data_IF_080073372351
#
_entry.id   IF_080073372351
#
_cell.length_a   1.000
_cell.length_b   1.000
_cell.length_c   1.000
_cell.angle_alpha   90.00
_cell.angle_beta   90.00
_cell.angle_gamma   90.00
#
_symmetry.space_group_name_H-M   'P 1'
#
loop_
_entity.id
_entity.type
_entity.pdbx_description
1 polymer ?
#
# COMPACT_ATOMS: atom_id res chain seq x y z
N UNK A 1 14.62 21.18 -8.15
CA UNK A 1 14.80 20.06 -8.17
C UNK A 1 14.95 18.85 -9.05
N UNK A 2 15.90 18.02 -8.72
CA UNK A 2 16.18 16.55 -9.12
C UNK A 2 14.89 16.16 -8.59
N UNK A 3 14.71 14.96 -9.45
CA UNK A 3 13.35 14.18 -9.19
C UNK A 3 13.98 12.66 -8.26
N UNK A 4 13.73 12.66 -7.05
CA UNK A 4 14.45 11.68 -6.51
C UNK A 4 13.96 10.83 -6.74
N UNK A 5 14.69 9.22 -7.29
CA UNK A 5 14.42 7.88 -7.44
C UNK A 5 14.32 6.46 -6.90
N UNK A 6 13.42 6.07 -6.99
CA UNK A 6 13.31 4.72 -5.90
C UNK A 6 14.24 4.08 -6.19
N UNK A 7 15.14 3.42 -5.78
CA UNK A 7 16.39 2.96 -5.37
C UNK A 7 16.41 1.69 -5.73
N UNK A 8 15.37 1.44 -5.10
CA UNK A 8 15.75 -0.05 -4.09
C UNK A 8 13.71 -0.60 -4.62
N UNK A 9 13.71 -2.35 -5.45
CA UNK A 9 12.66 -2.87 -5.04
C UNK A 9 12.01 -3.23 -4.14
N UNK A 10 12.21 -3.00 -2.50
CA UNK A 10 11.76 -2.92 -1.33
C UNK A 10 10.44 -1.87 -1.20
N UNK A 11 11.32 -0.74 -1.67
CA UNK A 11 10.31 0.67 -1.71
C UNK A 11 8.78 0.15 -2.70
N UNK A 12 8.86 -0.43 -4.13
CA UNK A 12 7.94 -0.90 -4.40
C UNK A 12 6.75 -1.67 -3.24
N UNK A 13 7.11 -2.56 -2.62
CA UNK A 13 6.14 -3.10 -1.95
C UNK A 13 5.86 -2.62 -1.09
N UNK A 14 5.98 -1.74 0.06
CA UNK A 14 5.49 -0.51 0.64
C UNK A 14 4.23 0.26 -0.13
N UNK A 15 4.87 0.63 -1.21
CA UNK A 15 3.98 1.58 -2.16
C UNK A 15 2.41 0.31 -2.63
N UNK A 16 2.85 -0.43 -2.73
CA UNK A 16 1.68 -1.68 -3.22
C UNK A 16 0.81 -1.76 -2.08
N UNK A 17 1.36 -2.23 -0.83
CA UNK A 17 0.70 -2.13 0.50
C UNK A 17 -0.26 -1.19 0.61
N UNK A 18 0.26 0.33 0.80
CA UNK A 18 -0.68 1.43 0.90
C UNK A 18 -1.28 1.90 -0.15
N UNK A 19 -1.25 1.24 -1.24
CA UNK A 19 -2.81 1.35 -2.48
C UNK A 19 -3.77 0.53 -2.38
N UNK A 20 -3.40 -0.99 -1.71
CA UNK A 20 -4.48 -1.93 -1.02
C UNK A 20 -5.06 -1.40 0.09
N UNK A 21 -4.52 -0.72 0.93
CA UNK A 21 -4.83 -0.89 2.25
C UNK A 21 -5.72 0.68 1.81
N UNK A 22 -5.15 1.48 1.09
CA UNK A 22 -6.51 2.52 0.95
C UNK A 22 -7.75 1.70 0.11
N UNK A 23 -7.16 1.30 -1.06
CA UNK A 23 -8.42 0.68 -1.79
C UNK A 23 -9.55 -0.31 -0.87
N UNK A 24 -8.97 -1.11 0.35
CA UNK A 24 -9.69 -2.37 1.13
C UNK A 24 -11.13 -1.15 2.17
N UNK A 25 -10.74 0.56 2.15
CA UNK A 25 -11.62 1.11 2.84
C UNK A 25 -12.75 1.11 2.18
N UNK A 26 -13.17 2.98 2.02
CA UNK A 26 -14.77 3.46 1.35
C UNK A 26 -14.74 2.95 0.21
N UNK A 27 -13.42 3.25 -0.72
CA UNK A 27 -13.70 3.14 -1.97
C UNK A 27 -13.82 1.71 -3.04
N UNK A 28 -13.51 0.84 -2.57
CA UNK A 28 -13.33 -0.82 -2.93
C UNK A 28 -13.54 -1.05 -3.93
N UNK A 29 -13.00 -0.49 -4.46
CA UNK A 29 -12.31 -0.97 -6.70
C UNK A 29 -12.29 -2.77 -6.90
N UNK A 30 -12.65 -3.60 -7.09
CA UNK A 30 -12.55 -5.08 -7.15
C UNK A 30 -11.21 -5.72 -8.30
N UNK A 31 -11.04 -4.15 -9.11
CA UNK A 31 -9.92 -4.83 -9.97
C UNK A 31 -8.64 -4.61 -9.63
N UNK A 32 -8.94 -3.21 -8.46
CA UNK A 32 -7.21 -3.20 -7.94
C UNK A 32 -7.16 -3.87 -6.80
N UNK A 33 -8.32 -4.97 -6.38
CA UNK A 33 -8.34 -5.77 -5.62
C UNK A 33 -7.15 -7.30 -6.01
N UNK A 34 -8.23 -7.35 -7.10
CA UNK A 34 -7.48 -8.78 -7.50
C UNK A 34 -6.25 -8.48 -8.07
N UNK A 35 -5.54 -7.36 -8.86
CA UNK A 35 -4.23 -7.04 -9.15
C UNK A 35 -3.81 -7.18 -8.31
N UNK A 36 -3.74 -6.53 -7.13
CA UNK A 36 -2.77 -6.49 -5.87
C UNK A 36 -2.36 -8.09 -5.34
N UNK A 37 -3.84 -8.37 -5.19
CA UNK A 37 -3.60 -9.99 -4.54
C UNK A 37 -2.71 -11.36 -5.62
N UNK A 38 -2.88 -10.81 -6.92
CA UNK A 38 -2.10 -11.42 -7.96
C UNK A 38 -0.53 -11.02 -7.61
N UNK A 39 -0.13 -9.60 -7.24
CA UNK A 39 0.99 -8.71 -7.61
C UNK A 39 1.92 -9.78 -5.68
N UNK A 40 1.01 -9.70 -4.56
CA UNK A 40 1.91 -9.78 -3.19
C UNK A 40 1.53 -11.53 -3.36
N UNK A 41 0.58 -12.31 -3.96
CA UNK A 41 0.73 -13.60 -4.23
C UNK A 41 1.87 -14.41 -5.00
N UNK A 42 2.11 -13.90 -6.53
CA UNK A 42 2.51 -14.37 -7.18
C UNK A 42 4.16 -13.76 -7.35
N UNK A 43 4.43 -12.50 -6.80
CA UNK A 43 5.74 -11.80 -6.35
C UNK A 43 6.45 -11.76 -5.19
N UNK A 44 5.20 -11.53 -4.30
CA UNK A 44 6.13 -11.69 -3.01
C UNK A 44 5.65 -13.05 -2.49
N UNK A 45 5.01 -13.71 -2.20
CA UNK A 45 4.35 -14.95 -2.17
C UNK A 45 3.83 -14.52 -0.67
N UNK A 46 3.39 -13.58 -0.63
CA UNK A 46 2.45 -13.10 0.50
C UNK A 46 0.91 -13.32 0.64
N UNK A 47 0.53 -13.13 1.96
CA UNK A 47 -0.97 -13.34 1.84
C UNK A 47 -1.54 -11.81 2.37
N UNK A 48 -2.30 -11.31 1.42
CA UNK A 48 -3.10 -9.98 1.99
C UNK A 48 -4.50 -9.98 3.07
N UNK A 49 -4.18 -11.06 3.45
CA UNK A 49 -5.56 -11.34 4.51
C UNK A 49 -5.17 -10.75 5.78
N UNK A 50 -4.01 -10.17 6.16
CA UNK A 50 -3.99 -9.16 7.24
C UNK A 50 -4.24 -7.99 6.60
N UNK A 51 -3.38 -7.13 5.79
CA UNK A 51 -4.44 -6.08 5.49
C UNK A 51 -5.66 -5.88 5.14
N UNK A 52 -6.42 -6.82 5.10
CA UNK A 52 -7.78 -6.79 4.92
C UNK A 52 -8.32 -6.56 6.43
N UNK A 53 -7.87 -7.39 7.22
CA UNK A 53 -8.52 -7.03 8.90
C UNK A 53 -8.25 -6.24 9.13
N UNK A 54 -6.82 -5.26 9.07
CA UNK A 54 -6.31 -3.98 9.58
C UNK A 54 -7.12 -3.07 8.95
N UNK A 55 -7.68 -2.91 7.53
CA UNK A 55 -8.49 -2.21 7.39
C UNK A 55 -9.66 -1.95 7.19
N UNK A 56 -10.46 -3.28 7.56
CA UNK A 56 -11.81 -3.33 7.79
C UNK A 56 -12.74 -2.30 8.48
N UNK A 57 -13.69 -1.61 8.16
CA UNK A 57 -14.40 -0.63 8.67
C UNK A 57 -13.40 0.37 8.78
N UNK A 58 -11.97 0.81 8.79
CA UNK A 58 -11.90 2.17 8.44
C UNK A 58 -11.84 2.65 7.39
N UNK A 59 -12.09 4.38 7.58
CA UNK A 59 -11.95 5.35 6.64
C UNK A 59 -10.78 5.51 6.14
N UNK A 60 -10.48 6.00 4.80
CA UNK A 60 -9.40 6.17 4.75
C UNK A 60 -8.61 7.37 5.57
N UNK A 61 -9.18 8.46 5.73
CA UNK A 61 -8.56 9.21 6.81
C UNK A 61 -7.59 8.34 7.96
N UNK A 62 -8.93 7.36 8.80
CA UNK A 62 -8.20 6.75 9.77
C UNK A 62 -6.92 5.90 9.45
N UNK A 63 -6.45 5.39 8.25
CA UNK A 63 -5.05 4.89 8.03
C UNK A 63 -4.13 5.82 7.34
N UNK A 64 -4.57 6.92 6.53
CA UNK A 64 -3.35 7.42 5.61
C UNK A 64 -2.04 8.08 7.09
N UNK A 65 -2.40 8.45 8.48
CA UNK A 65 -1.23 9.11 9.21
C UNK A 65 -0.29 7.52 9.71
N UNK A 66 -0.79 6.70 9.55
CA UNK A 66 0.05 5.23 9.59
C UNK A 66 0.98 4.48 8.29
N UNK A 67 0.14 4.97 7.33
CA UNK A 67 0.78 4.46 5.62
C UNK A 67 1.75 5.53 5.63
N UNK A 68 1.61 7.02 5.93
CA UNK A 68 2.56 8.02 5.60
C UNK A 68 3.47 7.06 6.39
N UNK A 69 3.61 6.91 7.46
CA UNK A 69 4.86 6.77 8.53
C UNK A 69 5.39 5.65 7.94
N UNK A 70 4.76 4.55 7.43
CA UNK A 70 5.44 3.50 7.12
C UNK A 70 6.23 4.05 5.37
N UNK A 71 5.57 4.53 4.95
CA UNK A 71 6.22 5.23 3.41
C UNK A 71 6.97 5.86 3.31
N UNK A 72 7.42 6.67 4.42
CA UNK A 72 8.48 7.57 5.11
C UNK A 72 9.69 6.72 5.58
N UNK A 73 9.13 5.50 5.69
CA UNK A 73 10.44 4.91 6.69
C UNK A 73 11.03 3.83 5.37
N UNK A 74 10.43 3.03 4.76
CA UNK A 74 10.41 2.30 3.63
C UNK A 74 10.61 2.63 2.18
N UNK A 75 10.13 3.86 1.74
CA UNK A 75 10.86 4.77 0.51
C UNK A 75 11.30 6.05 0.44
N UNK A 76 11.26 6.96 -0.56
CA UNK A 76 11.28 7.91 -0.66
C UNK A 76 10.44 8.88 -0.87
N UNK A 77 9.03 8.11 -0.93
CA UNK A 77 7.78 8.88 -0.49
C UNK A 77 7.59 10.18 -0.05
N UNK A 78 7.16 11.33 -0.43
CA UNK A 78 7.02 12.59 0.72
C UNK A 78 5.82 12.51 0.06
N UNK A 79 4.80 12.69 0.97
CA UNK A 79 3.45 13.44 0.86
C UNK A 79 3.41 14.68 0.79
N UNK A 80 2.66 15.24 -0.50
CA UNK A 80 3.04 16.84 -1.35
C UNK A 80 2.64 17.82 -0.16
#
# INVERSE_FOLDING_TARGET
MEKRTMRHTYEIHAVLQAIYEINETETHDLDITKLLEFIFYRVYKESTAAFKIDCRNKKKQDVMPELLAILQSETEFRAY
#
